data_IF_488985370008
#
_entry.id   IF_488985370008
#
_cell.length_a   1.000
_cell.length_b   1.000
_cell.length_c   1.000
_cell.angle_alpha   90.00
_cell.angle_beta   90.00
_cell.angle_gamma   90.00
#
_symmetry.space_group_name_H-M   'P 1'
#
loop_
_entity.id
_entity.type
_entity.pdbx_description
1 polymer ?
#
# COMPACT_ATOMS: atom_id res chain seq x y z
N UNK A 1 -1.45 -0.31 -22.29
CA UNK A 1 -2.92 -0.66 -22.43
C UNK A 1 -2.70 -1.57 -23.49
N UNK A 2 -3.36 -2.86 -23.79
CA UNK A 2 -3.76 -3.33 -24.77
C UNK A 2 -5.06 -3.02 -25.81
N UNK A 3 -5.07 -1.85 -26.11
CA UNK A 3 -5.78 -0.65 -27.12
C UNK A 3 -4.75 -0.17 -28.26
N UNK A 4 -5.33 -0.30 -29.41
CA UNK A 4 -4.06 0.44 -30.63
C UNK A 4 -4.68 1.84 -29.95
N UNK A 5 -3.72 2.56 -30.68
CA UNK A 5 -3.26 4.21 -30.60
C UNK A 5 -4.86 4.62 -31.40
N UNK A 6 -6.17 5.55 -31.30
CA UNK A 6 -6.94 6.15 -31.92
C UNK A 6 -8.11 4.89 -31.30
N UNK A 7 -7.98 4.52 -31.10
CA UNK A 7 -9.41 3.21 -30.10
C UNK A 7 -9.81 3.76 -28.96
N UNK A 8 -11.22 3.94 -28.82
CA UNK A 8 -12.17 4.58 -27.86
C UNK A 8 -11.59 3.82 -26.49
N UNK A 9 -11.32 4.23 -25.19
CA UNK A 9 -10.75 3.60 -24.32
C UNK A 9 -11.58 2.67 -23.02
N UNK A 10 -11.99 1.68 -24.27
CA UNK A 10 -12.65 0.88 -23.25
C UNK A 10 -11.90 -0.43 -23.80
N UNK A 11 -12.15 -1.22 -22.25
CA UNK A 11 -10.63 -2.34 -22.35
C UNK A 11 -11.56 -3.53 -22.86
N UNK A 12 -11.22 -4.69 -23.18
CA UNK A 12 -11.18 -5.76 -23.61
C UNK A 12 -12.20 -6.63 -23.10
N UNK A 13 -12.58 -6.80 -21.77
CA UNK A 13 -13.33 -7.26 -21.30
C UNK A 13 -14.68 -6.29 -20.83
N UNK A 14 -14.63 -5.06 -20.38
CA UNK A 14 -15.84 -4.35 -20.90
C UNK A 14 -16.90 -4.59 -22.26
N UNK A 15 -16.01 -4.77 -23.42
CA UNK A 15 -16.30 -4.92 -24.37
C UNK A 15 -17.03 -6.35 -24.39
N UNK A 16 -16.63 -7.19 -23.94
CA UNK A 16 -17.28 -8.51 -23.87
C UNK A 16 -18.11 -8.71 -23.33
N UNK A 17 -18.54 -7.75 -22.19
CA UNK A 17 -19.41 -7.66 -21.06
C UNK A 17 -20.39 -6.94 -21.91
N UNK A 18 -20.34 -6.19 -22.74
CA UNK A 18 -21.38 -5.28 -23.79
C UNK A 18 -22.02 -5.84 -24.66
N UNK A 19 -21.19 -6.86 -25.30
CA UNK A 19 -21.87 -8.22 -26.26
C UNK A 19 -22.31 -8.86 -25.39
N UNK A 20 -21.68 -9.67 -24.29
CA UNK A 20 -23.16 -10.86 -23.64
C UNK A 20 -24.30 -10.16 -23.29
N UNK A 21 -24.55 -8.52 -22.75
CA UNK A 21 -25.90 -8.01 -22.29
C UNK A 21 -26.36 -7.86 -23.61
N UNK A 22 -25.78 -7.29 -24.89
CA UNK A 22 -26.81 -7.28 -26.18
C UNK A 22 -27.64 -8.75 -26.49
N UNK A 23 -26.61 -9.60 -26.66
CA UNK A 23 -27.01 -10.95 -26.97
C UNK A 23 -27.99 -11.40 -26.01
N UNK A 24 -28.11 -11.07 -24.46
CA UNK A 24 -28.74 -11.57 -23.75
C UNK A 24 -30.33 -10.78 -23.92
N UNK A 25 -30.02 -9.56 -24.16
CA UNK A 25 -31.63 -8.39 -24.32
C UNK A 25 -32.21 -9.33 -25.90
N UNK A 26 -31.13 -9.78 -26.35
CA UNK A 26 -31.87 -10.35 -28.29
C UNK A 26 -32.02 -12.09 -28.19
N UNK A 27 -32.31 -12.42 -27.24
CA UNK A 27 -32.78 -13.98 -26.52
C UNK A 27 -31.91 -14.56 -26.89
N UNK A 28 -30.43 -14.40 -26.75
CA UNK A 28 -29.44 -15.35 -27.35
C UNK A 28 -28.40 -14.80 -28.47
N UNK A 29 -29.20 -14.46 -29.23
CA UNK A 29 -28.44 -14.07 -30.60
C UNK A 29 -28.04 -12.76 -30.19
N UNK A 30 -26.18 -12.35 -30.80
CA UNK A 30 -25.78 -11.16 -30.91
C UNK A 30 -26.51 -10.02 -31.65
N UNK A 31 -27.26 -9.41 -31.81
CA UNK A 31 -27.63 -8.09 -32.64
C UNK A 31 -26.48 -7.96 -33.71
N UNK A 32 -26.67 -7.50 -34.56
CA UNK A 32 -25.92 -6.55 -36.06
C UNK A 32 -26.16 -5.07 -35.25
N UNK A 33 -25.46 -4.31 -34.54
CA UNK A 33 -25.52 -3.40 -34.18
C UNK A 33 -24.79 -2.57 -33.39
N UNK A 34 -24.70 -1.13 -34.14
CA UNK A 34 -23.56 -0.47 -33.58
C UNK A 34 -23.68 0.54 -32.22
N UNK A 35 -22.60 0.26 -31.31
CA UNK A 35 -23.14 0.72 -29.84
C UNK A 35 -21.96 2.28 -29.76
N UNK A 36 -22.86 3.11 -29.37
CA UNK A 36 -22.10 3.88 -29.07
C UNK A 36 -22.19 4.06 -27.27
N UNK A 37 -20.94 4.37 -26.68
CA UNK A 37 -20.93 4.76 -24.81
C UNK A 37 -20.87 5.75 -24.72
N UNK A 38 -21.80 6.76 -24.17
CA UNK A 38 -21.13 8.42 -23.83
C UNK A 38 -20.77 8.40 -22.10
N UNK A 39 -19.93 9.41 -21.82
CA UNK A 39 -20.12 9.95 -20.53
C UNK A 39 -20.70 10.94 -20.44
N UNK A 40 -22.07 11.38 -19.82
CA UNK A 40 -22.07 12.85 -19.30
C UNK A 40 -20.95 13.86 -18.49
N UNK A 41 -20.32 14.66 -19.35
CA UNK A 41 -19.39 15.59 -18.53
C UNK A 41 -17.99 14.59 -18.65
N UNK A 42 -17.99 13.55 -19.58
CA UNK A 42 -16.85 12.59 -19.39
C UNK A 42 -15.76 13.49 -19.51
N UNK A 43 -15.30 14.63 -20.08
CA UNK A 43 -14.12 15.27 -20.82
C UNK A 43 -13.51 15.83 -19.45
N UNK A 44 -14.48 16.55 -19.14
CA UNK A 44 -14.44 17.48 -17.26
C UNK A 44 -14.20 16.52 -16.37
N UNK A 45 -14.59 15.39 -16.53
CA UNK A 45 -14.58 14.29 -15.01
C UNK A 45 -12.90 13.73 -15.63
N UNK A 46 -12.73 13.59 -16.69
CA UNK A 46 -11.47 13.12 -17.21
C UNK A 46 -10.11 13.95 -17.13
N UNK A 47 -9.86 15.32 -16.31
CA UNK A 47 -9.31 16.25 -15.91
C UNK A 47 -8.53 15.70 -14.60
N UNK A 48 -9.64 14.97 -13.99
CA UNK A 48 -9.35 14.72 -12.22
C UNK A 48 -8.94 13.52 -12.35
N UNK A 49 -8.61 12.59 -13.07
CA UNK A 49 -8.08 10.86 -13.52
C UNK A 49 -6.61 11.47 -13.89
N UNK A 50 -5.98 10.15 -13.92
CA UNK A 50 -4.66 10.08 -14.36
C UNK A 50 -5.03 9.72 -16.21
N UNK A 51 -5.52 9.64 -16.72
CA UNK A 51 -5.62 9.50 -18.20
C UNK A 51 -5.08 10.47 -18.91
N UNK A 52 -5.04 11.24 -18.80
CA UNK A 52 -4.22 12.15 -19.48
C UNK A 52 -2.65 11.99 -19.92
N UNK A 53 -1.94 11.42 -18.10
CA UNK A 53 -0.54 11.29 -18.53
C UNK A 53 -0.55 9.46 -19.16
N UNK A 54 -1.82 9.30 -19.20
CA UNK A 54 -1.49 7.23 -19.83
C UNK A 54 -2.00 7.58 -21.48
N UNK A 55 -2.19 8.86 -21.83
CA UNK A 55 -2.44 9.30 -23.45
C UNK A 55 -3.49 9.05 -23.84
N UNK A 56 -4.53 8.90 -22.64
CA UNK A 56 -6.16 8.70 -22.82
C UNK A 56 -6.46 10.56 -22.61
N UNK A 57 -7.30 10.88 -24.21
CA UNK A 57 -7.30 12.30 -23.98
C UNK A 57 -8.92 12.77 -24.44
N UNK A 58 -9.45 13.53 -24.20
CA UNK A 58 -11.21 14.15 -24.20
C UNK A 58 -11.93 12.66 -23.79
N UNK A 59 -11.65 11.78 -22.32
CA UNK A 59 -12.15 11.27 -21.48
C UNK A 59 -11.81 10.45 -20.57
N UNK A 60 -12.91 9.48 -20.12
CA UNK A 60 -12.38 8.54 -19.12
C UNK A 60 -12.35 7.38 -19.96
N UNK A 61 -12.00 6.76 -18.95
CA UNK A 61 -11.49 4.48 -19.90
C UNK A 61 -12.80 4.18 -18.68
N UNK A 62 -13.04 3.28 -20.03
CA UNK A 62 -14.31 2.24 -19.28
C UNK A 62 -13.62 1.14 -18.87
N UNK A 63 -13.38 0.64 -17.77
CA UNK A 63 -12.27 -0.70 -17.23
C UNK A 63 -13.39 -1.32 -16.06
N UNK A 64 -12.70 -2.50 -16.14
CA UNK A 64 -13.32 -3.92 -15.25
C UNK A 64 -12.85 -4.70 -15.51
N UNK A 65 -12.73 -5.80 -14.93
CA UNK A 65 -12.66 -7.21 -15.15
C UNK A 65 -13.66 -8.08 -14.28
N UNK A 66 -13.85 -7.55 -13.60
CA UNK A 66 -15.55 -8.53 -13.48
C UNK A 66 -16.74 -7.93 -12.79
N UNK A 67 -17.01 -6.68 -13.65
CA UNK A 67 -18.20 -5.51 -13.81
C UNK A 67 -18.39 -5.59 -12.44
N UNK A 68 -18.06 -5.70 -10.84
CA UNK A 68 -18.56 -5.88 -9.53
C UNK A 68 -17.23 -4.33 -9.49
N UNK A 69 -18.15 -3.22 -9.04
CA UNK A 69 -17.32 -1.86 -8.10
C UNK A 69 -17.53 -2.52 -7.00
N UNK A 70 -16.18 -2.87 -6.05
CA UNK A 70 -16.17 -3.04 -4.76
C UNK A 70 -15.84 -1.62 -4.12
N UNK A 71 -16.67 -0.89 -3.61
CA UNK A 71 -16.53 0.58 -3.17
C UNK A 71 -15.74 -0.03 -1.55
N UNK A 72 -14.27 0.53 -1.70
CA UNK A 72 -13.75 0.12 -0.04
C UNK A 72 -14.18 1.50 0.60
N UNK A 73 -15.29 1.38 1.66
CA UNK A 73 -15.10 1.99 2.42
C UNK A 73 -13.57 1.78 3.48
N UNK A 74 -13.37 2.75 4.23
CA UNK A 74 -12.32 2.09 5.54
C UNK A 74 -12.71 1.16 6.17
N UNK A 75 -14.27 0.89 6.76
CA UNK A 75 -14.78 -0.34 7.29
C UNK A 75 -14.03 -1.36 5.99
N UNK A 76 -14.86 -1.75 4.81
CA UNK A 76 -14.74 -2.57 4.19
C UNK A 76 -13.29 -3.14 3.89
N UNK A 77 -12.38 -2.11 3.81
CA UNK A 77 -10.90 -1.98 4.25
C UNK A 77 -10.26 -3.35 5.43
N UNK A 78 -10.83 -2.71 6.19
CA UNK A 78 -10.74 -2.83 8.37
C UNK A 78 -10.83 -4.77 8.01
N UNK A 79 -12.28 -4.83 7.49
CA UNK A 79 -12.64 -5.85 7.47
C UNK A 79 -11.63 -7.20 6.28
N UNK A 80 -11.73 -6.46 5.03
CA UNK A 80 -10.38 -7.31 4.65
C UNK A 80 -9.44 -7.79 4.82
N UNK A 81 -8.71 -6.99 5.88
CA UNK A 81 -7.55 -7.40 6.77
C UNK A 81 -7.73 -8.92 7.64
N UNK A 82 -9.09 -8.26 8.56
CA UNK A 82 -9.24 -9.26 9.29
C UNK A 82 -9.34 -10.11 8.78
N UNK A 83 -10.41 -10.52 7.71
CA UNK A 83 -10.58 -11.85 7.26
C UNK A 83 -9.44 -12.27 6.21
N UNK A 84 -8.29 -11.80 5.81
CA UNK A 84 -7.21 -12.65 5.88
C UNK A 84 -6.11 -12.81 6.58
N UNK A 85 -6.27 -12.57 8.02
CA UNK A 85 -5.65 -13.13 9.21
C UNK A 85 -6.41 -14.29 9.56
N UNK A 86 -8.04 -14.10 10.01
CA UNK A 86 -8.70 -15.01 9.97
C UNK A 86 -8.33 -16.27 8.90
N UNK A 87 -7.98 -16.25 7.75
CA UNK A 87 -7.72 -18.01 6.51
C UNK A 87 -6.58 -17.82 7.02
N UNK A 88 -5.54 -17.18 7.36
CA UNK A 88 -4.44 -17.94 7.32
C UNK A 88 -3.86 -18.76 8.78
N UNK A 89 -4.77 -17.78 9.49
CA UNK A 89 -5.10 -18.63 11.13
C UNK A 89 -5.66 -20.18 11.11
N UNK A 90 -6.49 -20.37 10.12
CA UNK A 90 -7.11 -21.49 9.32
C UNK A 90 -6.29 -22.27 8.81
N UNK A 91 -5.74 -21.95 8.27
CA UNK A 91 -4.33 -22.68 7.78
C UNK A 91 -3.32 -23.11 8.73
N UNK A 92 -3.59 -22.65 9.51
CA UNK A 92 -1.90 -22.78 10.68
C UNK A 92 -1.13 -22.39 10.15
N UNK A 93 -0.46 -21.14 9.34
CA UNK A 93 0.15 -20.51 9.47
C UNK A 93 0.76 -19.56 10.36
N UNK A 94 2.14 -19.46 10.88
CA UNK A 94 2.69 -19.08 12.08
C UNK A 94 3.39 -17.99 12.35
N UNK A 95 3.59 -17.18 10.62
CA UNK A 95 4.25 -16.04 10.14
C UNK A 95 3.04 -15.09 9.51
N UNK A 96 3.06 -13.93 9.99
CA UNK A 96 2.29 -13.21 8.89
C UNK A 96 2.94 -11.82 8.37
N UNK A 97 2.98 -11.48 7.35
CA UNK A 97 3.37 -9.89 6.55
C UNK A 97 2.66 -9.26 6.76
N UNK A 98 2.38 -8.25 7.35
CA UNK A 98 1.16 -7.12 7.16
C UNK A 98 1.71 -5.62 6.38
N UNK A 99 1.44 -5.55 5.02
CA UNK A 99 2.21 -5.16 4.00
C UNK A 99 1.57 -3.43 3.31
N UNK A 100 2.50 -2.44 3.65
CA UNK A 100 1.83 -0.91 3.29
C UNK A 100 1.34 -1.13 1.46
N UNK A 101 1.76 -1.86 0.60
CA UNK A 101 1.83 -1.71 -0.79
C UNK A 101 2.53 -3.07 -1.49
N UNK A 102 2.46 -3.03 -2.94
CA UNK A 102 2.63 -4.20 -3.57
C UNK A 102 4.19 -4.47 -3.87
N UNK A 103 4.82 -3.30 -3.60
CA UNK A 103 6.94 -3.15 -3.64
C UNK A 103 7.43 -4.02 -2.27
N UNK A 104 6.32 -3.30 -0.78
CA UNK A 104 7.04 -3.88 0.38
C UNK A 104 6.49 -5.50 0.56
N UNK A 105 5.29 -5.75 -0.18
CA UNK A 105 4.90 -6.81 0.10
C UNK A 105 5.49 -8.16 -0.72
N UNK A 106 6.19 -7.95 -1.86
CA UNK A 106 6.82 -8.82 -2.67
C UNK A 106 8.24 -8.71 -2.06
N UNK A 107 8.90 -7.94 -1.59
CA UNK A 107 9.99 -7.30 -0.78
C UNK A 107 9.93 -8.53 0.64
N UNK A 108 8.89 -8.42 1.71
CA UNK A 108 9.01 -9.22 2.90
C UNK A 108 8.33 -11.01 2.02
N UNK A 109 7.68 -11.02 1.57
CA UNK A 109 7.31 -12.09 0.72
C UNK A 109 8.54 -13.21 0.15
N UNK A 110 9.72 -12.13 -0.57
CA UNK A 110 10.64 -12.84 -0.99
C UNK A 110 12.03 -12.74 -0.12
N UNK A 111 12.08 -12.06 1.69
CA UNK A 111 12.91 -12.22 2.26
C UNK A 111 12.74 -13.15 3.24
N UNK A 112 11.65 -13.84 3.31
CA UNK A 112 11.00 -14.90 4.19
C UNK A 112 10.51 -15.92 3.67
N UNK A 113 10.18 -16.34 2.22
CA UNK A 113 9.68 -17.25 1.32
C UNK A 113 8.13 -17.21 2.08
N UNK A 114 7.58 -16.31 2.01
CA UNK A 114 5.98 -17.27 2.99
C UNK A 114 5.18 -16.49 1.58
N UNK A 115 4.22 -17.93 1.61
CA UNK A 115 2.99 -17.76 0.99
C UNK A 115 2.07 -16.76 0.47
N UNK A 116 1.39 -16.90 -0.41
CA UNK A 116 0.53 -15.64 -0.36
C UNK A 116 -0.34 -15.21 0.03
N UNK A 117 -1.10 -16.70 1.27
CA UNK A 117 -2.11 -17.07 2.32
C UNK A 117 -1.37 -15.66 3.12
N UNK A 118 0.09 -16.39 3.63
CA UNK A 118 0.64 -15.27 4.95
C UNK A 118 0.58 -13.50 4.85
N UNK A 119 0.10 -12.99 3.26
CA UNK A 119 0.36 -11.84 3.06
C UNK A 119 -0.63 -11.02 3.51
N UNK A 120 -0.73 -10.04 4.19
CA UNK A 120 -2.09 -9.53 4.62
C UNK A 120 -1.70 -8.14 3.98
N UNK A 121 -2.57 -7.50 2.54
CA UNK A 121 -2.40 -6.11 2.35
C UNK A 121 -3.05 -4.88 3.30
N UNK A 122 -2.33 -5.05 4.42
CA UNK A 122 -3.14 -3.65 5.09
C UNK A 122 -3.09 -2.53 4.57
N UNK A 123 -2.24 -1.68 3.81
CA UNK A 123 -2.11 -0.38 3.10
C UNK A 123 -1.68 0.30 4.21
N UNK A 124 -2.38 2.11 4.46
CA UNK A 124 -2.00 2.21 5.26
C UNK A 124 -3.01 2.13 7.31
N UNK A 125 -3.65 1.23 6.77
CA UNK A 125 -4.67 0.84 8.40
C UNK A 125 -3.38 0.15 9.33
N UNK A 126 -2.18 0.47 9.62
CA UNK A 126 -1.72 -0.53 10.91
C UNK A 126 -2.52 -0.45 11.76
N UNK A 127 -3.12 0.33 12.48
CA UNK A 127 -4.03 -0.16 13.70
C UNK A 127 -4.86 -0.90 13.65
N UNK A 128 -5.20 -1.11 12.40
CA UNK A 128 -6.63 -2.09 11.51
C UNK A 128 -6.05 -3.42 12.55
N UNK A 129 -4.77 -3.44 11.54
CA UNK A 129 -4.41 -4.84 11.91
C UNK A 129 -3.76 -5.11 12.83
N UNK A 130 -3.02 -4.36 13.54
CA UNK A 130 -2.13 -4.59 15.11
C UNK A 130 -3.67 -4.87 16.01
N UNK A 131 -4.44 -4.68 16.00
CA UNK A 131 -5.66 -4.10 17.25
C UNK A 131 -6.28 -5.41 16.87
N UNK A 132 -6.34 -6.00 15.71
CA UNK A 132 -7.03 -7.21 15.64
C UNK A 132 -6.56 -8.61 15.98
N UNK A 133 -4.85 -8.61 15.67
CA UNK A 133 -3.51 -9.30 15.86
C UNK A 133 -3.74 -9.70 17.39
N UNK A 134 -3.67 -8.48 17.97
CA UNK A 134 -3.65 -8.15 19.57
C UNK A 134 -5.05 -9.09 20.68
N UNK A 135 -6.32 -9.46 19.38
CA UNK A 135 -7.21 -9.92 19.98
C UNK A 135 -6.90 -11.90 19.77
N UNK A 136 -6.64 -11.69 18.37
CA UNK A 136 -6.41 -13.04 17.52
C UNK A 136 -4.69 -13.15 17.13
N UNK A 137 -4.20 -13.60 18.62
CA UNK A 137 -2.67 -13.63 17.88
C UNK A 137 -2.01 -14.91 17.00
N UNK A 138 -0.93 -14.60 16.44
CA UNK A 138 -0.01 -15.32 15.55
C UNK A 138 1.45 -15.56 16.31
N UNK A 139 2.29 -16.82 16.51
CA UNK A 139 3.68 -16.53 16.51
C UNK A 139 4.18 -15.30 16.24
N UNK A 140 4.47 -15.11 15.15
CA UNK A 140 5.17 -14.21 14.51
C UNK A 140 4.43 -13.24 13.58
N UNK A 141 5.05 -11.50 13.34
CA UNK A 141 3.69 -10.75 12.42
C UNK A 141 5.51 -9.90 12.17
N UNK A 142 5.50 -9.58 10.93
CA UNK A 142 6.21 -8.73 10.35
C UNK A 142 5.51 -7.88 9.52
N UNK A 143 6.15 -6.54 9.81
CA UNK A 143 5.47 -5.25 9.43
C UNK A 143 6.16 -4.69 8.27
N UNK A 144 5.99 -4.67 7.27
CA UNK A 144 6.80 -4.13 5.82
C UNK A 144 6.10 -3.09 5.45
N UNK A 145 7.15 -1.87 4.96
CA UNK A 145 6.73 -0.53 4.24
C UNK A 145 7.72 0.23 3.67
N UNK A 146 7.43 0.95 2.93
CA UNK A 146 8.16 2.51 2.43
C UNK A 146 8.71 3.01 4.08
N UNK A 147 10.30 3.96 3.64
CA UNK A 147 10.38 4.07 4.36
C UNK A 147 9.65 5.31 4.89
N UNK A 148 9.09 6.07 4.21
CA UNK A 148 8.22 7.06 4.89
C UNK A 148 6.75 6.93 5.44
N UNK A 149 6.07 5.61 5.24
CA UNK A 149 5.05 5.31 6.20
C UNK A 149 5.43 4.06 7.67
N UNK A 150 6.69 3.80 7.05
CA UNK A 150 7.74 3.10 8.78
C UNK A 150 7.92 4.25 9.66
N UNK A 151 8.63 5.77 8.81
CA UNK A 151 8.79 6.73 9.71
C UNK A 151 7.49 6.97 10.27
N UNK A 152 6.18 7.37 9.75
CA UNK A 152 5.33 7.47 10.60
C UNK A 152 4.61 6.25 11.41
N UNK A 153 4.72 5.30 11.54
CA UNK A 153 4.29 4.27 12.08
C UNK A 153 5.60 4.46 13.47
N UNK A 154 7.13 4.41 12.92
CA UNK A 154 7.83 4.86 14.11
C UNK A 154 7.37 5.89 15.48
N UNK A 155 6.50 7.39 14.70
CA UNK A 155 6.28 8.76 15.01
C UNK A 155 4.73 7.75 15.94
N UNK A 156 4.37 7.17 16.06
CA UNK A 156 3.05 6.10 16.48
C UNK A 156 2.06 6.51 15.81
N UNK A 157 1.63 6.86 14.47
CA UNK A 157 0.54 7.07 13.58
C UNK A 157 0.19 5.12 14.00
N UNK A 158 -0.72 5.23 13.91
CA UNK A 158 -1.70 4.14 13.50
C UNK A 158 -2.33 3.79 11.94
N UNK A 159 -2.55 5.61 11.66
CA UNK A 159 -3.48 5.37 9.85
C UNK A 159 -2.02 6.34 9.45
N UNK A 160 -1.63 5.40 8.41
CA UNK A 160 -0.15 5.71 7.96
C UNK A 160 -0.73 6.71 6.54
N UNK A 161 -1.60 7.32 6.32
CA UNK A 161 -1.98 7.93 4.96
C UNK A 161 -1.45 9.02 5.15
N UNK A 162 -1.19 9.78 4.30
CA UNK A 162 -0.66 10.97 4.62
C UNK A 162 -1.51 12.28 4.49
N UNK A 163 -2.85 12.23 4.79
CA UNK A 163 -4.19 12.78 5.34
C UNK A 163 -4.11 13.33 6.59
N UNK A 164 -3.69 12.24 6.95
CA UNK A 164 -3.51 11.93 9.01
C UNK A 164 -2.68 12.91 9.36
N UNK A 165 -1.43 13.90 8.74
CA UNK A 165 -0.41 14.52 9.28
C UNK A 165 0.93 13.73 8.38
N UNK A 166 1.88 14.79 8.02
CA UNK A 166 2.94 14.31 7.55
C UNK A 166 4.06 13.42 8.96
N UNK A 167 4.81 13.29 8.08
CA UNK A 167 6.34 12.61 9.42
C UNK A 167 7.01 14.18 9.90
N UNK A 168 6.80 14.01 11.20
CA UNK A 168 7.78 14.80 11.55
C UNK A 168 9.31 14.81 11.89
N UNK A 169 9.79 15.94 10.29
CA UNK A 169 11.21 15.58 10.30
C UNK A 169 12.15 16.27 11.68
N UNK A 170 11.29 16.75 12.18
CA UNK A 170 12.33 17.23 13.72
C UNK A 170 12.20 16.25 15.08
N UNK A 171 11.13 15.78 15.38
CA UNK A 171 11.59 13.61 15.70
C UNK A 171 12.60 13.04 14.65
N UNK A 172 12.25 13.13 14.01
CA UNK A 172 13.18 12.14 12.80
C UNK A 172 14.71 12.53 12.89
N UNK A 173 15.19 13.91 12.77
CA UNK A 173 16.50 14.24 13.50
C UNK A 173 16.31 14.02 14.78
N UNK A 174 16.07 14.29 15.70
CA UNK A 174 16.16 13.96 16.95
C UNK A 174 16.47 12.42 17.21
N UNK A 175 15.85 11.38 16.62
CA UNK A 175 16.01 10.02 16.45
C UNK A 175 17.37 9.50 16.00
N UNK A 176 17.91 10.58 15.23
CA UNK A 176 19.41 10.77 14.47
C UNK A 176 20.25 11.11 15.60
N UNK A 177 19.81 12.24 16.04
CA UNK A 177 20.69 12.87 17.33
C UNK A 177 21.19 11.47 18.59
N UNK A 178 19.76 10.96 18.81
CA UNK A 178 19.76 9.90 19.98
C UNK A 178 20.16 8.69 19.94
N UNK A 179 21.05 8.42 18.63
CA UNK A 179 21.70 6.95 18.29
C UNK A 179 23.11 7.55 17.37
N UNK A 180 24.11 8.40 17.76
CA UNK A 180 25.21 8.83 17.61
C UNK A 180 25.43 9.29 15.92
N UNK A 181 24.03 10.18 15.76
CA UNK A 181 24.54 10.60 14.42
C UNK A 181 25.20 12.00 14.60
N UNK A 182 25.52 12.16 13.72
CA UNK A 182 26.17 13.90 13.52
C UNK A 182 25.35 15.02 13.65
N UNK A 183 25.47 16.26 14.44
CA UNK A 183 24.62 17.43 14.37
C UNK A 183 24.63 17.39 12.51
N UNK A 184 25.49 17.61 11.81
CA UNK A 184 25.06 17.99 10.54
C UNK A 184 24.23 17.55 9.87
N UNK A 185 24.26 15.78 10.04
CA UNK A 185 22.97 14.64 9.35
C UNK A 185 21.52 15.20 9.79
N UNK A 186 21.66 15.04 11.19
CA UNK A 186 20.27 15.52 12.11
C UNK A 186 19.88 16.97 10.98
N UNK A 187 20.40 17.45 11.21
CA UNK A 187 20.24 19.48 10.94
C UNK A 187 19.53 19.11 9.41
N UNK A 188 20.27 18.28 8.54
CA UNK A 188 19.89 18.12 6.83
C UNK A 188 18.45 17.23 7.05
N UNK A 189 18.30 16.71 8.18
CA UNK A 189 17.15 15.59 7.96
C UNK A 189 15.99 16.58 8.35
N UNK A 190 16.16 17.44 9.72
CA UNK A 190 14.91 18.15 10.17
C UNK A 190 14.67 19.31 8.84
N UNK A 191 15.52 19.90 7.80
CA UNK A 191 15.16 20.46 6.86
C UNK A 191 14.74 19.98 5.98
N UNK A 192 14.93 18.80 5.25
CA UNK A 192 14.40 17.87 4.44
C UNK A 192 13.00 18.26 4.10
N UNK A 193 12.28 18.92 2.71
CA UNK A 193 11.01 18.51 2.62
C UNK A 193 10.00 17.28 2.84
N UNK A 194 10.86 16.44 2.67
CA UNK A 194 10.19 14.58 2.42
C UNK A 194 11.52 13.46 3.40
N UNK A 195 10.79 12.72 3.76
CA UNK A 195 11.71 11.97 4.56
C UNK A 195 12.19 10.90 3.45
N UNK A 196 12.04 10.85 1.75
CA UNK A 196 12.43 10.09 0.89
C UNK A 196 13.77 10.99 1.03
N UNK A 197 13.95 12.01 0.52
CA UNK A 197 14.97 13.67 0.68
C UNK A 197 15.75 12.89 1.86
N UNK A 198 15.30 13.45 3.10
CA UNK A 198 16.16 12.54 4.57
C UNK A 198 17.36 11.42 4.56
N UNK A 199 16.44 10.58 4.14
CA UNK A 199 17.12 9.07 3.59
C UNK A 199 18.22 8.95 2.69
N UNK A 200 17.95 9.80 1.79
CA UNK A 200 19.15 9.60 0.83
C UNK A 200 20.09 10.38 0.95
N UNK A 201 20.04 11.37 1.76
CA UNK A 201 21.39 12.25 2.35
C UNK A 201 21.80 11.78 3.62
N UNK A 202 21.15 10.88 4.91
CA UNK A 202 21.55 9.84 5.41
C UNK A 202 22.50 8.93 4.76
N UNK A 203 21.80 8.31 3.80
CA UNK A 203 22.64 6.91 3.18
C UNK A 203 23.68 7.65 2.29
N UNK A 204 23.82 8.84 2.15
CA UNK A 204 25.14 9.44 0.97
C UNK A 204 26.12 9.83 2.01
N UNK A 205 25.66 9.92 3.49
CA UNK A 205 27.17 9.99 5.01
C UNK A 205 27.00 8.70 5.49
N UNK A 206 26.55 7.23 4.62
CA UNK A 206 27.19 6.28 5.45
C UNK A 206 25.92 6.19 6.68
N UNK A 207 25.13 7.16 6.61
CA UNK A 207 24.08 6.81 8.18
C UNK A 207 23.08 5.43 7.77
N UNK A 208 23.03 4.92 9.04
CA UNK A 208 21.85 3.62 9.07
C UNK A 208 20.60 4.18 8.99
N UNK A 209 19.98 5.31 8.61
CA UNK A 209 18.70 5.81 8.81
C UNK A 209 17.25 4.61 8.89
N UNK A 210 17.29 3.92 8.09
CA UNK A 210 16.71 2.85 7.53
C UNK A 210 16.15 2.02 8.64
N UNK A 211 17.88 1.21 9.22
CA UNK A 211 17.32 0.60 10.91
C UNK A 211 16.97 1.25 11.76
N UNK A 212 16.86 2.65 11.99
CA UNK A 212 16.23 3.55 12.96
C UNK A 212 14.90 3.65 12.80
N UNK A 213 14.67 3.81 11.41
CA UNK A 213 12.98 4.01 11.12
C UNK A 213 12.42 2.78 11.48
N UNK A 214 13.09 1.61 11.26
CA UNK A 214 12.95 0.53 11.64
C UNK A 214 12.31 -0.25 13.28
N UNK A 215 13.38 -0.06 13.72
CA UNK A 215 13.42 -0.08 15.09
C UNK A 215 12.24 0.83 15.77
N UNK A 216 12.76 2.45 15.57
CA UNK A 216 11.60 3.23 16.05
C UNK A 216 9.83 2.71 16.13
N UNK A 217 9.98 2.03 14.41
CA UNK A 217 8.08 1.56 14.30
C UNK A 217 7.98 0.53 14.51
N UNK A 218 9.00 -0.75 15.37
CA UNK A 218 9.30 -1.99 15.80
C UNK A 218 8.52 -1.78 17.30
N UNK A 219 9.56 -0.71 17.55
CA UNK A 219 8.30 0.12 19.27
C UNK A 219 7.41 0.03 19.22
N UNK A 220 6.69 1.06 18.60
CA UNK A 220 5.10 1.72 18.06
C UNK A 220 4.40 0.07 18.14
N UNK A 221 4.88 -0.89 17.44
CA UNK A 221 4.00 -2.26 16.89
C UNK A 221 4.06 -3.09 18.20
N UNK A 222 5.14 -3.25 18.88
CA UNK A 222 4.88 -4.17 20.28
C UNK A 222 4.23 -3.66 21.07
N UNK A 223 4.48 -1.77 21.61
CA UNK A 223 3.64 -1.23 22.45
C UNK A 223 2.23 -1.39 22.41
N UNK A 224 1.76 -1.34 21.00
CA UNK A 224 0.08 -2.08 20.51
C UNK A 224 0.00 -3.55 21.01
N UNK A 225 1.16 -4.15 20.26
CA UNK A 225 0.58 -5.53 20.36
C UNK A 225 0.40 -5.96 21.82
N UNK A 226 1.43 -5.23 23.38
CA UNK A 226 0.82 -6.05 24.47
C UNK A 226 -0.49 -6.06 24.94
N UNK A 227 -0.26 -7.08 25.61
CA UNK A 227 0.53 -8.04 26.48
C UNK A 227 0.27 -8.90 25.00
N UNK A 228 -0.34 -9.50 23.93
CA UNK A 228 -0.31 -10.43 23.27
C UNK A 228 0.89 -10.60 23.21
N UNK A 229 1.56 -12.74 22.77
CA UNK A 229 2.55 -12.89 22.83
C UNK A 229 2.82 -13.40 21.34
N UNK A 230 3.03 -12.09 20.88
CA UNK A 230 3.67 -11.88 19.28
C UNK A 230 4.91 -11.53 19.63
N UNK A 231 5.57 -12.26 18.32
CA UNK A 231 7.26 -12.14 17.63
C UNK A 231 6.79 -10.56 16.82
N UNK A 232 7.70 -9.61 16.60
CA UNK A 232 7.54 -8.75 15.88
C UNK A 232 8.39 -8.34 15.30
N UNK A 233 8.73 -7.99 14.22
CA UNK A 233 9.96 -7.11 13.65
C UNK A 233 9.58 -6.40 12.02
N UNK A 234 10.61 -5.21 11.53
CA UNK A 234 9.97 -4.12 10.93
C UNK A 234 11.17 -4.47 9.98
N UNK A 235 10.62 -4.18 8.64
CA UNK A 235 10.87 -4.13 6.93
C UNK A 235 10.61 -3.08 6.58
N UNK A 236 11.93 -2.12 6.16
CA UNK A 236 12.03 -0.64 5.71
C UNK A 236 12.34 -1.20 3.82
N UNK A 237 11.80 -0.81 3.05
CA UNK A 237 11.86 -0.79 1.64
C UNK A 237 11.95 0.48 1.18
N UNK A 238 12.79 0.31 0.14
CA UNK A 238 13.36 1.72 -0.90
C UNK A 238 12.01 1.16 -1.84
N UNK A 239 11.87 2.58 -2.99
CA UNK A 239 10.81 2.78 -3.79
C UNK A 239 11.17 1.31 -5.22
N UNK A 240 13.00 1.16 -5.26
CA UNK A 240 13.15 0.07 -6.17
C UNK A 240 12.86 -1.20 -5.70
N UNK A 241 12.35 -1.24 -4.58
CA UNK A 241 12.63 -2.78 -3.68
C UNK A 241 13.43 -3.25 -2.89
N UNK A 242 14.33 -2.43 -3.35
CA UNK A 242 15.63 -2.67 -1.62
C UNK A 242 15.50 -2.80 -0.21
N UNK A 243 15.38 -3.64 0.56
CA UNK A 243 15.52 -3.36 1.72
C UNK A 243 16.58 -2.78 2.16
N UNK A 244 15.95 -1.35 3.27
CA UNK A 244 17.28 -0.23 3.18
C UNK A 244 16.96 -0.05 4.67
N UNK A 245 16.03 -0.83 6.04
CA UNK A 245 16.08 -0.83 7.07
C UNK A 245 15.27 -2.74 7.89
N UNK A 246 16.04 -2.36 8.77
CA UNK A 246 15.30 -4.06 9.25
C UNK A 246 15.53 -3.91 10.65
N UNK A 247 14.38 -4.06 12.35
CA UNK A 247 14.75 -4.04 13.12
C UNK A 247 14.25 -5.69 13.84
#
# INVERSE_FOLDING_TARGET
MPLAVGEPAINPTPRAMIRAALTEANAGICPDAEVSISVENGEKLAERTLNSRLGILGGLSILGTTGIVVPFSCSAWIESIHRGVDVARAEGLTHLAGSTGNVSEKGVQKFYNLPDSALIEMGDFAGGLLKYLRKHPVPHLTISGGIAKMTKLGQGFMDLHSKRGPADMRQLAALVLAHNGKPDIADTIARSPTVAEAFLHASQQGFPLGNLIARSALQTVKDVLHPAPIQADVLVFDRAGNLVGQA
#
